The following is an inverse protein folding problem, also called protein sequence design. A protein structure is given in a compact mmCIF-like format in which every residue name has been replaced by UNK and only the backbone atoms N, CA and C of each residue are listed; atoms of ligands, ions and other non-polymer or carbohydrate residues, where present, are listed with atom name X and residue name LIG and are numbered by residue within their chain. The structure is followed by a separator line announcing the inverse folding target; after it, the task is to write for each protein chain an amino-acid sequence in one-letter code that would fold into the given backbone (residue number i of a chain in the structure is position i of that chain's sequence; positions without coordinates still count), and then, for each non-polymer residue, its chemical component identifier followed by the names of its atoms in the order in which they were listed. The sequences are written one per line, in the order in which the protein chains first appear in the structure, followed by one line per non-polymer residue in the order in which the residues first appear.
data_IF_831250286277
#
_entry.id   IF_831250286277
#
_cell.length_a   1.000
_cell.length_b   1.000
_cell.length_c   1.000
_cell.angle_alpha   90.00
_cell.angle_beta   90.00
_cell.angle_gamma   90.00
#
_symmetry.space_group_name_H-M   'P 1'
#
loop_
_entity.id
_entity.type
_entity.pdbx_description
1 polymer ?
#
# COMPACT_ATOMS: atom_id res chain seq x y z
N UNK A 1 5.53 -26.72 -5.89
CA UNK A 1 6.80 -25.53 -4.63
C UNK A 1 6.57 -24.29 -6.27
N UNK A 2 6.78 -23.33 -5.14
CA UNK A 2 7.18 -21.95 -5.97
C UNK A 2 8.26 -21.51 -4.81
N UNK A 3 9.41 -20.82 -5.33
CA UNK A 3 10.13 -19.89 -4.52
C UNK A 3 11.08 -19.30 -5.64
N UNK A 4 11.28 -18.26 -4.94
CA UNK A 4 11.99 -17.13 -5.28
C UNK A 4 13.09 -17.34 -4.47
N UNK A 5 13.96 -18.47 -3.78
CA UNK A 5 14.55 -18.65 -3.68
C UNK A 5 15.58 -19.60 -4.36
N UNK A 6 17.19 -18.96 -4.48
CA UNK A 6 18.15 -19.74 -5.63
C UNK A 6 18.49 -20.73 -5.34
N UNK A 7 18.37 -21.06 -3.98
CA UNK A 7 18.90 -22.38 -2.41
C UNK A 7 18.64 -23.07 -2.99
N UNK A 8 19.33 -24.58 -3.06
CA UNK A 8 19.22 -26.00 -3.20
C UNK A 8 17.37 -26.12 -1.64
N UNK A 9 18.00 -25.73 -0.84
CA UNK A 9 17.43 -25.70 0.41
C UNK A 9 16.29 -24.35 0.44
N UNK A 10 15.47 -23.72 -0.44
CA UNK A 10 14.71 -22.66 -0.09
C UNK A 10 14.51 -22.05 1.60
N UNK A 11 15.02 -21.12 1.90
CA UNK A 11 14.09 -20.96 3.38
C UNK A 11 12.85 -20.38 3.53
N UNK A 12 12.16 -20.71 2.40
CA UNK A 12 10.43 -20.00 2.10
C UNK A 12 10.32 -20.91 0.92
N UNK A 13 9.09 -21.42 0.66
CA UNK A 13 8.43 -21.71 -0.67
C UNK A 13 6.65 -21.50 0.04
N UNK A 14 6.10 -22.19 -1.55
CA UNK A 14 4.61 -22.09 -1.52
C UNK A 14 4.46 -23.15 -1.94
N UNK A 15 3.90 -24.18 -1.03
CA UNK A 15 3.10 -25.67 -1.81
C UNK A 15 2.05 -25.12 -2.16
N UNK A 16 1.63 -26.01 -3.39
CA UNK A 16 0.69 -25.71 -4.11
C UNK A 16 -0.25 -27.37 -4.77
N UNK A 17 -1.42 -27.84 -4.21
CA UNK A 17 -1.92 -28.83 -4.55
C UNK A 17 -2.18 -28.87 -6.33
N UNK A 18 -3.15 -28.07 -6.16
CA UNK A 18 -3.56 -27.93 -7.78
C UNK A 18 -3.17 -26.33 -8.43
N UNK A 19 -2.85 -26.41 -9.65
CA UNK A 19 -3.02 -25.60 -10.38
C UNK A 19 -3.41 -25.59 -11.83
N UNK A 20 -3.78 -24.26 -11.95
CA UNK A 20 -4.73 -24.30 -13.66
C UNK A 20 -4.38 -23.25 -14.18
N UNK A 21 -3.96 -23.06 -15.53
CA UNK A 21 -3.42 -21.97 -16.14
C UNK A 21 -4.61 -21.28 -16.89
N UNK A 22 -4.98 -20.05 -16.81
CA UNK A 22 -6.68 -19.28 -17.64
C UNK A 22 -6.17 -18.51 -18.42
N UNK A 23 -6.76 -19.07 -19.64
CA UNK A 23 -5.86 -18.24 -20.86
C UNK A 23 -4.44 -17.31 -21.23
N UNK A 24 -3.44 -18.60 -20.38
CA UNK A 24 -1.83 -18.35 -20.75
C UNK A 24 -1.47 -16.72 -19.53
N UNK A 25 -2.51 -16.25 -19.33
CA UNK A 25 -2.80 -15.10 -18.43
C UNK A 25 -2.85 -15.17 -17.29
N UNK A 26 -3.11 -16.36 -16.11
CA UNK A 26 -3.48 -15.95 -14.62
C UNK A 26 -3.42 -17.48 -14.69
N UNK A 27 -2.35 -18.01 -13.33
CA UNK A 27 -2.23 -19.21 -12.57
C UNK A 27 -3.20 -18.95 -11.13
N UNK A 28 -3.89 -20.06 -11.32
CA UNK A 28 -5.06 -20.25 -9.88
C UNK A 28 -4.71 -21.35 -9.67
N UNK A 29 -3.66 -21.31 -8.26
CA UNK A 29 -3.45 -22.63 -6.93
C UNK A 29 -4.77 -22.80 -5.82
N UNK A 30 -4.53 -23.67 -5.77
CA UNK A 30 -5.44 -24.11 -4.10
C UNK A 30 -4.92 -25.33 -4.01
N UNK A 31 -5.27 -25.58 -2.60
CA UNK A 31 -4.71 -24.62 -1.87
C UNK A 31 -3.11 -24.24 -1.96
N UNK A 32 -3.11 -23.06 -1.09
CA UNK A 32 -1.58 -22.35 -0.99
C UNK A 32 -1.26 -22.40 0.29
N UNK A 33 -0.34 -23.56 0.39
CA UNK A 33 0.33 -22.72 2.25
C UNK A 33 1.98 -22.25 1.99
N UNK A 34 2.43 -21.59 2.51
CA UNK A 34 3.52 -20.92 2.71
C UNK A 34 4.37 -21.83 4.31
N UNK A 35 5.46 -21.98 3.53
CA UNK A 35 6.25 -23.17 4.44
C UNK A 35 7.47 -21.97 4.73
N UNK A 36 7.84 -21.06 5.74
CA UNK A 36 9.46 -21.07 6.23
C UNK A 36 10.39 -21.91 7.54
N UNK A 37 11.42 -22.10 6.71
CA UNK A 37 12.34 -23.29 6.89
C UNK A 37 11.46 -24.65 7.16
N UNK A 38 10.41 -24.94 6.32
CA UNK A 38 9.40 -26.16 6.35
C UNK A 38 8.90 -26.55 7.39
N UNK A 39 8.21 -25.22 7.73
CA UNK A 39 7.49 -24.82 8.93
C UNK A 39 6.12 -24.00 8.40
N UNK A 40 4.93 -24.97 8.46
CA UNK A 40 3.82 -24.02 7.63
C UNK A 40 3.42 -23.09 8.46
N UNK A 41 3.45 -21.62 7.88
CA UNK A 41 3.45 -20.91 8.81
C UNK A 41 1.41 -20.35 8.29
N UNK A 42 1.53 -19.99 7.05
CA UNK A 42 -0.06 -19.61 6.57
C UNK A 42 -0.52 -20.12 5.37
N UNK A 43 -2.02 -20.72 5.39
CA UNK A 43 -2.38 -21.16 4.06
C UNK A 43 -3.28 -20.53 3.64
N UNK A 44 -3.89 -20.51 2.75
CA UNK A 44 -4.71 -19.80 1.77
C UNK A 44 -5.51 -20.78 1.02
N UNK A 45 -6.88 -21.05 0.74
CA UNK A 45 -7.72 -21.62 0.21
C UNK A 45 -7.38 -21.45 -1.33
N UNK A 46 -7.31 -20.49 -2.20
CA UNK A 46 -6.69 -20.50 -2.99
C UNK A 46 -6.10 -19.20 -3.38
N UNK A 47 -5.23 -19.16 -4.48
CA UNK A 47 -4.14 -17.93 -4.95
C UNK A 47 -4.37 -17.51 -6.60
N UNK A 48 -4.14 -16.36 -6.70
CA UNK A 48 -3.82 -16.21 -8.52
C UNK A 48 -2.40 -15.30 -8.72
N UNK A 49 -2.01 -15.87 -9.42
CA UNK A 49 -0.69 -15.54 -9.94
C UNK A 49 -0.84 -15.24 -11.56
N UNK A 50 -0.66 -13.62 -11.55
CA UNK A 50 0.11 -13.42 -13.10
C UNK A 50 0.67 -14.11 -13.46
N UNK A 51 0.57 -14.85 -14.65
CA UNK A 51 1.81 -15.49 -15.61
C UNK A 51 2.03 -14.48 -16.95
N UNK A 52 1.85 -13.31 -17.28
CA UNK A 52 2.39 -12.95 -18.31
C UNK A 52 2.86 -11.28 -18.16
N UNK A 53 4.59 -11.85 -18.19
CA UNK A 53 4.82 -10.51 -18.17
C UNK A 53 4.58 -9.36 -18.95
N UNK A 54 5.02 -7.97 -18.97
CA UNK A 54 4.26 -6.59 -19.37
C UNK A 54 3.01 -6.30 -19.86
N UNK A 55 2.21 -6.33 -19.25
CA UNK A 55 0.74 -6.50 -18.81
C UNK A 55 0.62 -5.97 -17.30
N UNK A 56 -0.13 -4.96 -16.94
CA UNK A 56 -0.89 -4.34 -15.89
C UNK A 56 -1.52 -5.40 -15.13
N UNK A 57 -1.08 -6.19 -13.68
CA UNK A 57 -1.70 -7.11 -13.00
C UNK A 57 -2.63 -6.85 -12.14
N UNK A 58 -3.46 -6.95 -11.75
CA UNK A 58 -3.81 -7.32 -9.91
C UNK A 58 -3.36 -8.00 -9.35
N UNK A 59 -3.08 -7.46 -7.53
CA UNK A 59 -2.44 -8.12 -6.53
C UNK A 59 -2.20 -8.18 -5.32
N UNK A 60 -1.40 -8.65 -4.91
CA UNK A 60 -1.56 -7.90 -3.28
C UNK A 60 -0.32 -7.49 -3.48
N UNK A 61 -0.44 -6.49 -2.15
CA UNK A 61 1.44 -6.14 -1.86
C UNK A 61 1.51 -6.34 -0.80
N UNK A 62 2.61 -7.18 -0.51
CA UNK A 62 3.39 -7.69 0.55
C UNK A 62 3.37 -6.44 1.28
N UNK A 63 2.97 -6.44 2.61
CA UNK A 63 3.55 -5.72 4.25
C UNK A 63 5.02 -5.85 4.09
N UNK A 64 5.65 -4.57 4.51
CA UNK A 64 6.80 -4.29 5.44
C UNK A 64 6.82 -4.55 6.66
N UNK A 65 7.40 -5.07 7.73
CA UNK A 65 6.48 -4.99 9.13
C UNK A 65 8.50 -5.24 9.80
N UNK A 66 8.33 -4.75 11.39
CA UNK A 66 9.50 -4.71 12.27
C UNK A 66 9.09 -4.11 12.79
N UNK A 67 9.86 -3.49 14.31
CA UNK A 67 10.29 -2.67 15.36
C UNK A 67 10.80 -1.23 15.24
N UNK A 68 10.59 0.15 15.71
CA UNK A 68 11.15 1.05 15.30
C UNK A 68 11.33 2.12 16.79
N UNK A 69 11.87 2.48 17.63
CA UNK A 69 11.72 2.99 18.84
C UNK A 69 10.93 3.86 18.34
N UNK A 70 10.06 4.57 17.93
CA UNK A 70 9.66 5.54 17.90
C UNK A 70 7.75 5.12 17.00
N UNK A 71 8.03 4.26 16.46
CA UNK A 71 6.12 3.48 16.00
C UNK A 71 6.26 2.68 17.31
N UNK A 72 7.19 1.95 17.50
CA UNK A 72 6.56 0.42 18.13
C UNK A 72 7.20 -0.40 16.97
N UNK A 73 6.34 -1.62 17.38
CA UNK A 73 6.04 -2.29 16.16
C UNK A 73 5.19 -2.02 15.01
N UNK A 74 5.78 -2.59 13.83
CA UNK A 74 4.52 -1.86 12.45
C UNK A 74 4.51 -2.93 11.39
N UNK A 75 3.38 -2.41 10.89
CA UNK A 75 2.83 -3.59 9.81
C UNK A 75 2.48 -2.43 8.84
N UNK A 76 3.16 -2.17 7.49
CA UNK A 76 3.38 -0.89 6.55
C UNK A 76 3.23 -1.61 5.51
N UNK A 77 2.72 -0.91 4.22
CA UNK A 77 2.09 -1.25 3.18
C UNK A 77 1.36 -2.72 2.91
N UNK A 78 1.02 -3.32 3.75
CA UNK A 78 -0.08 -4.03 3.30
C UNK A 78 -1.59 -3.58 2.69
N UNK A 79 -1.17 -4.33 0.90
CA UNK A 79 -2.44 -3.85 0.09
C UNK A 79 -2.97 -4.70 -1.14
N UNK A 80 -3.53 -3.98 -2.07
CA UNK A 80 -3.74 -4.90 -2.93
C UNK A 80 -4.13 -3.98 -4.01
N UNK A 81 -3.55 -4.32 -5.23
CA UNK A 81 -3.13 -3.29 -6.71
C UNK A 81 -4.19 -3.95 -7.52
N UNK A 82 -5.20 -2.97 -7.94
CA UNK A 82 -6.30 -3.32 -8.89
C UNK A 82 -6.43 -2.69 -9.96
N UNK A 83 -5.76 -3.70 -11.06
CA UNK A 83 -5.94 -2.67 -12.54
C UNK A 83 -7.58 -3.21 -13.27
N UNK A 84 -8.08 -2.05 -12.92
CA UNK A 84 -9.40 -2.30 -13.55
C UNK A 84 -9.86 -1.92 -14.92
N UNK A 85 -8.81 -1.32 -15.44
CA UNK A 85 -9.00 -1.36 -16.67
C UNK A 85 -6.97 -0.98 -17.42
N UNK A 86 -6.70 -0.78 -18.92
CA UNK A 86 -5.99 0.11 -19.22
C UNK A 86 -5.87 1.42 -18.73
N UNK A 87 -6.62 2.46 -18.26
CA UNK A 87 -6.93 3.72 -18.72
C UNK A 87 -6.89 3.75 -16.74
N UNK A 88 -7.86 3.17 -15.92
CA UNK A 88 -7.70 3.38 -14.42
C UNK A 88 -6.96 2.51 -13.65
N UNK A 89 -6.47 2.62 -12.93
CA UNK A 89 -5.88 1.89 -11.72
C UNK A 89 -6.26 2.06 -10.14
N UNK A 90 -5.87 1.42 -9.63
CA UNK A 90 -6.15 1.68 -8.12
C UNK A 90 -5.41 0.72 -6.81
N UNK A 91 -4.87 1.40 -5.95
CA UNK A 91 -3.67 0.57 -4.96
C UNK A 91 -4.42 1.59 -3.79
N UNK A 92 -5.02 0.09 -3.07
CA UNK A 92 -5.41 0.45 -2.04
C UNK A 92 -3.94 -0.27 -0.93
N UNK A 93 -3.79 0.53 0.33
CA UNK A 93 -2.69 -0.16 1.23
C UNK A 93 -3.24 0.51 2.71
N UNK A 94 -3.13 -0.18 3.50
CA UNK A 94 -3.29 -0.25 4.92
C UNK A 94 -1.63 -0.40 5.33
N UNK A 95 -1.67 0.97 6.89
CA UNK A 95 -0.07 0.27 7.57
C UNK A 95 -0.83 0.54 9.05
N UNK A 96 -0.18 0.15 10.39
CA UNK A 96 -0.85 -0.50 11.28
C UNK A 96 0.73 0.00 12.22
N UNK A 97 0.31 0.89 13.12
CA UNK A 97 1.81 1.75 14.05
C UNK A 97 1.46 1.35 15.62
N UNK A 98 1.58 0.72 15.77
CA UNK A 98 1.78 0.21 17.75
C UNK A 98 1.17 1.69 18.55
N UNK A 99 2.25 2.68 17.99
CA UNK A 99 2.20 3.38 18.95
C UNK A 99 1.48 5.16 18.17
N UNK A 100 1.35 5.30 16.70
CA UNK A 100 0.57 6.14 15.81
C UNK A 100 -0.89 5.71 15.32
N UNK A 101 -1.01 4.62 15.05
CA UNK A 101 -2.22 4.20 14.69
C UNK A 101 -2.56 3.36 13.15
N UNK A 102 -3.86 3.64 12.78
CA UNK A 102 -3.79 3.31 11.98
C UNK A 102 -3.72 3.99 10.61
N UNK A 103 -3.08 4.04 9.17
CA UNK A 103 -3.15 4.55 8.09
C UNK A 103 -3.98 3.31 6.77
N UNK A 104 -4.90 4.58 6.35
CA UNK A 104 -5.55 3.79 5.14
C UNK A 104 -5.19 5.02 3.79
N UNK A 105 -4.47 4.43 2.73
CA UNK A 105 -4.40 4.91 1.69
C UNK A 105 -4.74 4.49 0.45
N UNK A 106 -5.49 5.60 -0.13
CA UNK A 106 -6.48 4.96 -1.75
C UNK A 106 -5.36 5.65 -2.65
N UNK A 107 -5.07 5.37 -3.81
CA UNK A 107 -4.44 5.90 -4.42
C UNK A 107 -4.36 5.48 -5.62
N UNK A 108 -5.32 6.02 -6.97
CA UNK A 108 -6.12 6.23 -8.13
C UNK A 108 -5.61 7.04 -9.45
N UNK A 109 -5.02 6.12 -10.25
CA UNK A 109 -4.28 6.46 -11.28
C UNK A 109 -5.16 6.70 -12.49
N UNK A 110 -5.49 7.94 -13.41
CA UNK A 110 -5.97 7.30 -14.72
C UNK A 110 -5.15 8.12 -15.63
N UNK A 111 -5.55 7.42 -17.00
CA UNK A 111 -4.60 8.26 -17.76
C UNK A 111 -5.15 7.30 -19.46
N UNK A 112 -5.70 8.41 -20.29
CA UNK A 112 -5.59 7.86 -21.52
C UNK A 112 -4.66 8.74 -22.73
N UNK A 113 -3.70 7.68 -23.20
CA UNK A 113 -2.61 8.62 -24.36
C UNK A 113 -3.07 9.55 -24.75
N UNK A 114 -2.31 10.71 -25.38
CA UNK A 114 -2.73 11.83 -25.85
C UNK A 114 -3.74 12.72 -25.72
N UNK A 115 -4.43 12.29 -25.03
CA UNK A 115 -5.48 12.85 -23.99
C UNK A 115 -5.56 13.78 -22.35
N UNK A 116 -5.37 12.89 -21.94
CA UNK A 116 -5.42 13.16 -19.97
C UNK A 116 -4.47 12.12 -19.23
N UNK A 117 -4.35 12.63 -18.40
CA UNK A 117 -3.73 12.20 -17.23
C UNK A 117 -3.82 12.82 -15.79
N UNK A 118 -4.11 11.99 -14.76
CA UNK A 118 -4.17 12.37 -13.52
C UNK A 118 -4.08 11.24 -12.29
N UNK A 119 -4.07 11.46 -11.08
CA UNK A 119 -3.84 10.79 -10.26
C UNK A 119 -5.53 11.44 -8.81
N UNK A 120 -5.79 10.50 -8.40
CA UNK A 120 -6.41 10.80 -6.95
C UNK A 120 -6.41 9.92 -5.61
N UNK A 121 -5.82 10.45 -4.76
CA UNK A 121 -5.15 10.24 -3.69
C UNK A 121 -6.03 10.40 -2.41
N UNK A 122 -6.71 9.37 -1.78
CA UNK A 122 -7.12 9.59 -0.69
C UNK A 122 -6.50 9.02 0.60
N UNK A 123 -5.53 9.48 1.38
CA UNK A 123 -5.25 9.27 2.73
C UNK A 123 -6.17 9.26 4.15
N UNK A 124 -6.86 8.30 5.00
CA UNK A 124 -7.33 8.29 6.03
C UNK A 124 -6.06 8.15 7.83
N UNK A 125 -5.99 8.69 7.93
CA UNK A 125 -5.15 8.44 9.33
C UNK A 125 -5.86 8.77 10.62
N UNK A 126 -6.17 7.73 11.35
CA UNK A 126 -6.76 7.47 12.84
C UNK A 126 -5.39 6.89 13.78
N UNK A 127 -5.32 8.35 14.72
CA UNK A 127 -4.52 8.19 15.90
C UNK A 127 -4.50 7.76 17.33
N UNK A 128 -3.97 6.52 17.59
CA UNK A 128 -4.47 6.77 19.03
C UNK A 128 -3.89 7.54 19.98
N UNK A 129 -5.17 8.25 21.07
CA UNK A 129 -4.79 9.03 22.09
C UNK A 129 -3.61 8.66 22.58
N UNK A 130 -2.60 9.85 23.33
CA UNK A 130 -1.50 9.43 24.30
C UNK A 130 -2.13 8.90 25.34
N UNK A 131 -3.29 9.31 25.56
CA UNK A 131 -4.09 8.71 26.87
C UNK A 131 -4.56 7.43 26.84
N UNK A 132 -4.30 6.49 25.99
CA UNK A 132 -4.80 5.11 26.22
C UNK A 132 -3.69 4.35 26.53
N UNK A 133 -4.21 3.83 27.36
CA UNK A 133 -3.19 2.47 27.76
C UNK A 133 -3.01 1.62 26.82
N UNK A 134 -1.81 0.73 26.51
CA UNK A 134 -1.33 -0.09 25.46
C UNK A 134 -2.49 -0.97 25.35
N UNK A 135 -2.53 -1.61 26.44
CA UNK A 135 -3.82 -2.87 26.73
C UNK A 135 -4.93 -2.81 25.93
N UNK A 136 -5.46 -1.09 26.50
CA UNK A 136 -6.55 -0.93 25.63
C UNK A 136 -6.46 -0.38 23.57
N UNK A 137 -5.61 -0.99 23.37
CA UNK A 137 -5.27 -0.40 22.09
C UNK A 137 -5.69 -1.65 21.02
N UNK A 138 -6.54 -1.84 20.91
CA UNK A 138 -7.77 -2.87 20.24
C UNK A 138 -7.75 -2.07 18.84
N UNK A 139 -7.55 -3.02 17.73
CA UNK A 139 -7.45 -2.56 16.21
C UNK A 139 -8.75 -2.65 16.27
N UNK A 140 -9.58 -3.45 16.37
CA UNK A 140 -11.21 -3.32 16.78
C UNK A 140 -12.26 -2.73 16.91
N UNK A 141 -11.20 -2.08 18.63
CA UNK A 141 -12.09 -1.00 19.29
C UNK A 141 -12.26 0.02 18.95
N UNK A 142 -13.29 0.49 17.85
CA UNK A 142 -13.55 1.76 17.04
C UNK A 142 -13.58 2.64 18.05
N UNK A 143 -13.94 2.66 19.21
CA UNK A 143 -14.69 3.49 20.38
C UNK A 143 -13.72 5.22 20.38
N UNK A 144 -14.49 6.00 21.14
CA UNK A 144 -14.73 7.32 21.06
C UNK A 144 -13.60 8.28 21.33
N UNK A 145 -12.65 7.98 21.39
CA UNK A 145 -11.81 8.79 21.20
C UNK A 145 -10.59 9.43 20.63
N UNK A 146 -10.80 8.94 19.05
CA UNK A 146 -10.00 9.01 17.82
C UNK A 146 -9.73 10.18 17.55
N UNK A 147 -8.21 10.56 17.28
CA UNK A 147 -8.29 11.70 16.18
C UNK A 147 -8.09 11.39 14.53
N UNK A 148 -9.24 11.73 13.82
CA UNK A 148 -9.42 10.71 12.36
C UNK A 148 -8.67 12.34 11.70
N UNK A 149 -7.62 11.99 10.60
CA UNK A 149 -7.20 13.34 9.71
C UNK A 149 -7.53 12.44 8.30
N UNK A 150 -8.00 13.47 7.50
CA UNK A 150 -8.00 13.26 6.02
C UNK A 150 -7.17 13.96 5.36
N UNK A 151 -6.80 12.99 4.20
CA UNK A 151 -6.21 14.15 2.99
C UNK A 151 -6.24 13.70 1.78
N UNK A 152 -7.25 14.35 0.91
CA UNK A 152 -6.94 14.31 -0.18
C UNK A 152 -6.34 15.21 -1.41
N UNK A 153 -6.11 14.75 -2.20
CA UNK A 153 -4.85 15.40 -3.16
C UNK A 153 -5.26 14.99 -4.57
N UNK A 154 -5.81 15.75 -5.71
CA UNK A 154 -6.26 15.07 -6.71
C UNK A 154 -5.19 16.24 -8.26
N UNK A 155 -4.80 15.50 -8.56
CA UNK A 155 -3.85 16.17 -9.94
C UNK A 155 -4.56 15.81 -11.18
N UNK A 156 -4.65 16.76 -12.07
CA UNK A 156 -5.13 16.43 -13.57
C UNK A 156 -4.65 16.84 -14.72
N UNK A 157 -3.72 16.73 -15.52
CA UNK A 157 -3.11 16.68 -16.47
C UNK A 157 -4.05 16.87 -17.81
N UNK A 158 -4.62 17.76 -19.05
CA UNK A 158 -5.39 17.47 -20.26
C UNK A 158 -4.43 18.16 -21.36
N UNK A 159 -4.20 17.56 -22.29
CA UNK A 159 -3.78 18.35 -23.26
C UNK A 159 -5.14 18.79 -24.25
N UNK A 160 -5.26 19.42 -24.53
CA UNK A 160 -6.21 20.58 -25.03
C UNK A 160 -6.12 20.35 -27.04
N UNK A 161 -7.04 21.45 -27.58
CA UNK A 161 -6.39 21.65 -28.86
C UNK A 161 -5.75 22.49 -29.15
N UNK A 162 -4.19 22.32 -30.36
CA UNK A 162 -3.55 23.54 -30.30
C UNK A 162 -2.69 23.62 -29.69
N UNK A 163 -1.51 22.60 -29.34
CA UNK A 163 -0.75 22.63 -28.95
C UNK A 163 -0.86 23.43 -27.15
N UNK A 164 -2.13 23.17 -26.79
CA UNK A 164 -2.03 23.72 -25.47
C UNK A 164 -2.27 22.51 -24.59
N UNK A 165 -1.84 22.82 -23.38
CA UNK A 165 -2.16 21.83 -22.16
C UNK A 165 -2.83 22.88 -20.73
N UNK A 166 -3.53 21.80 -20.18
CA UNK A 166 -4.32 22.36 -18.95
C UNK A 166 -4.23 21.51 -17.63
N UNK A 167 -3.36 22.20 -16.31
CA UNK A 167 -3.18 21.60 -15.22
C UNK A 167 -4.20 21.64 -14.36
N UNK A 168 -4.37 20.79 -13.25
CA UNK A 168 -5.36 21.50 -11.89
C UNK A 168 -4.25 20.35 -11.04
N UNK A 169 -4.27 21.29 -9.62
CA UNK A 169 -3.60 20.21 -8.80
C UNK A 169 -4.36 20.66 -7.86
N UNK A 170 -5.34 19.95 -6.71
CA UNK A 170 -6.30 20.30 -5.58
C UNK A 170 -5.55 19.15 -4.42
N UNK A 171 -5.45 20.12 -3.30
CA UNK A 171 -5.48 19.37 -2.12
C UNK A 171 -6.11 19.95 -1.17
N UNK A 172 -6.95 19.06 -0.41
CA UNK A 172 -7.67 19.26 1.08
C UNK A 172 -7.00 18.33 2.24
N UNK A 173 -7.17 19.04 3.18
CA UNK A 173 -6.28 18.42 3.91
C UNK A 173 -7.82 18.67 5.24
N UNK A 174 -8.15 17.66 6.26
CA UNK A 174 -9.19 18.00 7.39
C UNK A 174 -8.20 18.74 8.48
N UNK A 175 -7.25 18.69 8.63
CA UNK A 175 -6.50 19.62 10.07
C UNK A 175 -4.97 20.28 9.79
N UNK A 176 -5.14 21.26 10.21
CA UNK A 176 -4.06 22.22 10.28
C UNK A 176 -2.82 21.50 10.84
N UNK A 177 -3.21 20.55 11.47
CA UNK A 177 -1.63 20.13 12.47
C UNK A 177 -1.60 18.67 11.36
N UNK A 178 -2.12 18.28 10.70
CA UNK A 178 -0.75 17.39 9.32
C UNK A 178 -0.22 18.01 8.85
N UNK A 179 -0.94 19.25 8.20
CA UNK A 179 0.16 19.99 7.43
C UNK A 179 1.38 20.12 8.07
N UNK A 180 1.48 20.80 8.97
CA UNK A 180 2.51 21.45 9.90
C UNK A 180 3.54 19.88 10.15
N UNK A 181 3.22 19.27 10.79
CA UNK A 181 3.89 17.57 10.83
C UNK A 181 4.69 16.95 9.96
N UNK A 182 4.16 17.38 9.06
CA UNK A 182 4.79 16.64 7.34
C UNK A 182 5.48 17.36 6.89
N UNK A 183 5.07 18.49 6.94
CA UNK A 183 6.33 19.75 6.81
C UNK A 183 7.68 19.59 8.03
N UNK A 184 7.51 19.62 9.12
CA UNK A 184 8.32 19.66 9.99
C UNK A 184 9.27 18.40 9.48
N UNK A 185 8.62 16.95 9.59
CA UNK A 185 9.43 16.02 9.14
C UNK A 185 10.16 15.86 8.07
N UNK A 186 9.64 16.48 7.17
CA UNK A 186 10.35 16.77 5.89
C UNK A 186 11.46 17.53 5.86
N UNK A 187 11.43 18.72 6.22
CA UNK A 187 12.78 20.01 6.80
C UNK A 187 13.58 19.10 7.63
N UNK A 188 13.26 18.32 8.53
CA UNK A 188 14.31 17.37 9.34
C UNK A 188 15.15 16.45 8.56
N UNK A 189 14.31 16.01 7.77
CA UNK A 189 14.85 14.77 6.66
C UNK A 189 16.11 15.72 5.48
N UNK A 190 15.38 17.04 5.12
CA UNK A 190 16.63 17.63 4.19
C UNK A 190 17.51 17.85 5.37
N UNK A 191 17.37 18.35 6.69
CA UNK A 191 18.81 18.98 7.77
C UNK A 191 19.67 17.66 7.54
N UNK A 192 19.26 16.68 8.19
CA UNK A 192 20.17 15.25 8.31
C UNK A 192 20.57 14.76 6.87
N UNK A 193 20.24 14.96 6.05
CA UNK A 193 21.26 14.85 4.66
C UNK A 193 22.16 15.97 4.39
N UNK A 194 21.77 17.39 4.61
CA UNK A 194 22.58 18.19 4.65
C UNK A 194 23.73 18.20 5.60
N UNK A 195 23.64 17.03 6.57
CA UNK A 195 24.58 17.21 7.80
C UNK A 195 25.82 15.99 7.71
N UNK A 196 25.30 15.16 6.91
CA UNK A 196 25.57 13.80 6.35
C UNK A 196 26.75 14.08 4.96
N UNK A 197 26.74 14.90 3.89
CA UNK A 197 27.83 15.72 3.07
C UNK A 197 28.92 16.29 3.75
#
# INVERSE_FOLDING_TARGET
IYTTCELEEPHFHFDMNRMKMINNDKVVARPIVLYIADIPIFGLPFGVFPHQKGRRHSGWIMPSYGTDNRWGGYINGLGYYWAINDYFDTKLTASFYDRDGITLRSQNNYSKRYSYNGSFDLETKQRFSSSTPAAERDIFNLGSNKQSDYVLRWNHRQKLRNNQSASVNASYYSSGDYNRRTGLEQQKRLNQQAVSN
#
